data_IF_932432217551
#
_entry.id   IF_932432217551
#
_cell.length_a   1.000
_cell.length_b   1.000
_cell.length_c   1.000
_cell.angle_alpha   90.00
_cell.angle_beta   90.00
_cell.angle_gamma   90.00
#
_symmetry.space_group_name_H-M   'P 1'
#
loop_
_entity.id
_entity.type
_entity.pdbx_description
1 polymer ?
#
# COMPACT_ATOMS: atom_id res chain seq x y z
N UNK A 1 4.09 -2.31 -13.94
CA UNK A 1 3.88 -3.83 -13.85
C UNK A 1 4.33 -4.51 -14.97
N UNK A 2 3.57 -3.60 -16.67
CA UNK A 2 3.89 -3.99 -17.81
C UNK A 2 5.31 -4.41 -17.58
N UNK A 3 6.62 -4.13 -17.63
CA UNK A 3 7.56 -4.61 -17.60
C UNK A 3 7.94 -5.79 -16.52
N UNK A 4 6.98 -6.42 -15.50
CA UNK A 4 7.24 -8.08 -14.56
C UNK A 4 6.81 -8.23 -15.58
N UNK A 5 5.61 -8.45 -15.35
CA UNK A 5 4.01 -9.17 -16.07
C UNK A 5 3.67 -8.98 -17.28
N UNK A 6 4.56 -8.76 -18.86
CA UNK A 6 4.15 -8.93 -19.84
C UNK A 6 3.44 -9.94 -20.58
N UNK A 7 2.36 -9.23 -21.09
CA UNK A 7 1.18 -9.47 -21.68
C UNK A 7 0.54 -10.63 -20.95
N UNK A 8 0.39 -9.77 -19.82
CA UNK A 8 -0.92 -9.96 -18.24
C UNK A 8 -2.23 -9.01 -19.08
N UNK A 9 -3.01 -9.02 -18.63
CA UNK A 9 -4.13 -8.22 -18.56
C UNK A 9 -3.40 -7.29 -16.90
N UNK A 10 -3.44 -5.58 -17.08
CA UNK A 10 -3.73 -4.80 -16.31
C UNK A 10 -4.49 -3.90 -15.74
N UNK A 11 -5.16 -3.64 -15.11
CA UNK A 11 -6.22 -2.50 -14.44
C UNK A 11 -5.66 -1.53 -13.65
N UNK A 12 -5.83 -0.44 -13.94
CA UNK A 12 -5.03 0.89 -12.86
C UNK A 12 -6.10 1.38 -12.28
N UNK A 13 -5.70 1.13 -10.98
CA UNK A 13 -6.51 1.19 -9.81
C UNK A 13 -6.75 2.35 -9.42
N UNK A 14 -7.24 3.86 -9.65
CA UNK A 14 -6.46 5.32 -9.23
C UNK A 14 -6.43 5.46 -7.38
N UNK A 15 -7.21 4.54 -6.75
CA UNK A 15 -7.29 5.00 -5.29
C UNK A 15 -6.06 4.06 -4.96
N UNK A 16 -5.09 3.21 -5.60
CA UNK A 16 -3.74 2.58 -5.45
C UNK A 16 -2.56 3.59 -5.73
N UNK A 17 -2.30 4.81 -5.91
CA UNK A 17 -1.69 5.98 -6.35
C UNK A 17 -0.69 6.21 -5.11
N UNK A 18 0.19 6.50 -5.52
CA UNK A 18 0.86 6.61 -3.97
C UNK A 18 0.29 8.11 -3.21
N UNK A 19 1.12 8.41 -2.18
CA UNK A 19 0.27 9.02 -1.32
C UNK A 19 1.03 10.43 -1.87
N UNK A 20 0.39 11.51 -1.65
CA UNK A 20 0.58 13.02 -2.27
C UNK A 20 1.66 13.62 -0.86
N UNK A 21 2.63 13.15 -1.31
CA UNK A 21 3.31 14.38 -0.09
C UNK A 21 3.97 16.10 -0.39
N UNK A 22 2.79 16.50 -0.84
CA UNK A 22 2.82 18.10 -0.93
C UNK A 22 3.62 18.67 -1.82
N UNK A 23 3.78 19.88 -0.45
CA UNK A 23 5.75 20.79 -0.61
C UNK A 23 6.86 19.06 -0.35
N UNK A 24 6.62 18.14 0.27
CA UNK A 24 7.81 17.35 0.48
C UNK A 24 7.90 16.70 -0.79
N UNK A 25 7.53 17.02 -1.77
CA UNK A 25 7.10 15.72 -3.06
C UNK A 25 8.73 16.19 -3.07
N UNK A 26 9.45 15.08 -3.80
CA UNK A 26 10.81 15.20 -5.01
C UNK A 26 12.45 15.74 -3.85
N UNK A 27 11.66 15.43 -2.74
CA UNK A 27 12.70 16.19 -1.32
C UNK A 27 12.91 15.24 -0.91
N UNK A 28 14.18 14.99 -0.43
CA UNK A 28 14.86 14.23 0.76
C UNK A 28 14.97 14.66 1.84
N UNK A 29 15.34 14.44 2.77
CA UNK A 29 15.43 15.13 4.58
C UNK A 29 16.60 15.93 4.79
N UNK A 30 17.77 16.16 3.71
CA UNK A 30 18.66 16.62 4.21
C UNK A 30 18.12 18.53 3.75
N UNK A 31 17.57 18.27 2.16
CA UNK A 31 16.92 19.12 1.55
C UNK A 31 15.92 19.90 2.50
N UNK A 32 15.37 19.11 3.29
CA UNK A 32 14.04 19.48 4.37
C UNK A 32 14.77 19.93 5.35
N UNK A 33 15.83 19.82 6.00
CA UNK A 33 16.81 20.28 7.30
C UNK A 33 16.80 21.62 7.26
N UNK A 34 16.13 22.32 8.52
CA UNK A 34 15.55 23.49 9.26
C UNK A 34 14.21 24.30 8.45
N UNK A 35 13.45 23.31 8.22
CA UNK A 35 12.24 23.31 7.10
C UNK A 35 11.14 23.28 8.82
N UNK A 36 10.26 24.36 8.87
CA UNK A 36 9.88 24.19 10.16
C UNK A 36 8.41 22.93 9.79
N UNK A 37 7.82 23.59 9.23
CA UNK A 37 6.73 22.57 8.60
C UNK A 37 7.04 21.10 9.14
N UNK A 38 8.69 20.74 8.25
CA UNK A 38 8.85 19.68 7.60
C UNK A 38 9.40 18.61 9.76
N UNK A 39 9.64 19.58 9.65
CA UNK A 39 10.36 19.56 11.51
C UNK A 39 9.21 19.33 12.41
N UNK A 40 8.10 20.08 12.27
CA UNK A 40 6.64 19.70 13.04
C UNK A 40 5.66 17.98 12.93
N UNK A 41 6.17 18.05 11.50
CA UNK A 41 5.42 17.09 11.14
C UNK A 41 6.27 15.79 11.07
N UNK A 42 7.76 15.78 11.65
CA UNK A 42 8.20 14.66 12.32
C UNK A 42 8.37 14.84 13.94
N UNK A 43 8.29 15.81 14.43
CA UNK A 43 7.37 15.75 16.10
C UNK A 43 6.39 15.68 15.80
N UNK A 44 5.48 15.22 15.23
CA UNK A 44 4.13 14.81 15.70
C UNK A 44 4.06 13.09 15.24
N UNK A 45 5.44 12.52 14.62
CA UNK A 45 5.57 11.18 14.44
C UNK A 45 4.95 10.79 13.14
N UNK A 46 4.68 11.75 12.31
CA UNK A 46 4.16 11.53 11.07
C UNK A 46 2.36 11.55 11.22
N UNK A 47 2.08 12.27 11.77
CA UNK A 47 0.55 11.95 12.15
C UNK A 47 -0.07 13.47 11.51
N UNK A 48 0.80 14.38 11.54
CA UNK A 48 0.14 15.66 10.48
C UNK A 48 0.07 15.30 8.99
N UNK A 49 -0.66 15.90 8.86
CA UNK A 49 -0.88 16.11 6.81
C UNK A 49 0.00 16.83 6.50
N UNK A 50 0.52 16.63 5.22
CA UNK A 50 1.45 16.71 4.65
C UNK A 50 0.62 18.34 4.21
N UNK A 51 2.33 19.55 4.23
CA UNK A 51 1.26 20.25 4.19
C UNK A 51 1.42 20.74 2.25
N UNK A 52 -0.65 20.97 2.07
CA UNK A 52 -0.37 20.87 0.92
C UNK A 52 -0.64 19.83 0.04
N UNK A 53 -0.62 18.51 0.84
CA UNK A 53 -0.80 17.41 0.66
C UNK A 53 -1.87 16.30 0.88
N UNK A 54 -1.49 14.88 1.09
CA UNK A 54 -2.85 14.16 1.28
C UNK A 54 -2.45 14.40 3.31
N UNK A 55 -3.69 13.54 3.70
CA UNK A 55 -3.56 13.08 5.68
C UNK A 55 -3.40 11.67 5.24
N UNK A 56 -2.43 11.70 5.83
CA UNK A 56 -1.69 10.02 6.69
C UNK A 56 -2.85 9.08 6.94
N UNK A 57 -3.96 9.87 7.08
CA UNK A 57 -4.99 9.23 7.62
C UNK A 57 -6.02 8.49 6.39
N UNK A 58 -6.46 9.57 5.33
CA UNK A 58 -6.87 9.40 4.52
C UNK A 58 -6.41 8.83 3.12
N UNK A 59 -4.64 8.79 3.56
CA UNK A 59 -4.20 8.04 2.36
C UNK A 59 -4.63 6.64 2.92
N UNK A 60 -4.48 6.33 3.90
CA UNK A 60 -4.56 4.97 4.45
C UNK A 60 -5.53 4.45 4.24
N UNK A 61 -7.25 4.90 4.34
CA UNK A 61 -8.23 4.67 3.76
C UNK A 61 -8.43 4.73 2.70
N UNK A 62 -8.24 5.51 1.80
CA UNK A 62 -7.96 5.69 0.07
C UNK A 62 -7.21 4.32 0.11
N UNK A 63 -6.26 3.96 -0.09
CA UNK A 63 -5.16 2.81 -0.09
C UNK A 63 -6.20 1.43 0.01
N UNK A 64 -6.74 1.20 0.90
CA UNK A 64 -7.54 0.19 1.56
C UNK A 64 -8.73 0.09 0.59
N UNK A 65 -9.21 1.13 0.32
CA UNK A 65 -10.74 1.02 -0.94
C UNK A 65 -9.49 0.32 -1.98
N UNK A 66 -8.92 0.95 -2.59
CA UNK A 66 -8.13 0.81 -3.73
C UNK A 66 -8.38 -0.94 -4.10
N UNK A 67 -7.56 -1.40 -2.64
CA UNK A 67 -7.25 -2.60 -3.10
C UNK A 67 -8.32 -3.55 -2.48
N UNK A 68 -9.40 -3.33 -1.75
CA UNK A 68 -10.62 -3.81 -2.42
C UNK A 68 -11.46 -3.79 -3.82
N UNK A 69 -11.09 -2.84 -3.90
CA UNK A 69 -11.52 -2.48 -5.58
C UNK A 69 -10.96 -3.41 -6.24
N UNK A 70 -9.80 -3.74 -6.42
CA UNK A 70 -9.09 -4.90 -7.22
C UNK A 70 -9.79 -6.53 -6.41
N UNK A 71 -9.45 -6.60 -5.32
CA UNK A 71 -10.15 -7.62 -4.87
C UNK A 71 -11.52 -8.27 -5.26
N UNK A 72 -12.65 -7.27 -5.67
CA UNK A 72 -13.69 -7.26 -6.65
C UNK A 72 -13.35 -7.38 -7.52
N UNK A 73 -12.84 -7.02 -8.36
CA UNK A 73 -12.38 -7.50 -9.77
C UNK A 73 -11.80 -8.60 -10.16
N UNK A 74 -11.07 -9.03 -9.07
CA UNK A 74 -10.49 -10.34 -9.15
C UNK A 74 -11.90 -11.72 -9.17
N UNK A 75 -12.61 -11.19 -7.69
CA UNK A 75 -13.56 -11.80 -7.87
C UNK A 75 -14.67 -12.04 -8.69
N UNK A 76 -15.51 -10.95 -9.71
CA UNK A 76 -16.20 -11.20 -10.46
C UNK A 76 -15.51 -11.64 -11.51
N UNK A 77 -14.17 -11.70 -12.17
CA UNK A 77 -13.87 -12.55 -13.56
C UNK A 77 -12.86 -13.98 -12.44
N UNK A 78 -13.68 -13.99 -11.52
CA UNK A 78 -12.95 -15.56 -11.17
C UNK A 78 -11.27 -15.52 -11.58
N UNK A 79 -10.71 -14.82 -11.16
CA UNK A 79 -8.96 -14.52 -10.83
C UNK A 79 -8.59 -14.98 -9.82
N UNK A 80 -7.92 -16.29 -9.84
CA UNK A 80 -7.76 -16.66 -8.54
C UNK A 80 -6.24 -16.32 -7.48
N UNK A 81 -5.33 -15.54 -8.74
CA UNK A 81 -4.28 -15.22 -8.45
C UNK A 81 -4.24 -13.79 -9.18
N UNK A 82 -3.46 -12.71 -8.32
CA UNK A 82 -3.22 -11.32 -8.90
C UNK A 82 -2.45 -10.86 -8.12
N UNK A 83 -1.52 -9.97 -9.07
CA UNK A 83 0.22 -9.18 -8.63
C UNK A 83 -0.80 -7.72 -8.23
N UNK A 84 -0.69 -7.32 -7.56
CA UNK A 84 -0.62 -5.59 -6.69
C UNK A 84 0.91 -5.09 -7.03
N UNK A 85 1.16 -4.28 -8.24
CA UNK A 85 1.99 -3.60 -8.06
C UNK A 85 2.24 -2.09 -7.84
N UNK A 86 2.74 -1.85 -6.88
CA UNK A 86 2.13 -0.62 -6.00
C UNK A 86 3.49 -0.11 -5.38
N UNK A 87 3.41 1.25 -4.67
CA UNK A 87 4.50 1.45 -3.87
C UNK A 87 4.13 1.28 -2.39
N UNK A 88 5.44 1.76 -1.67
CA UNK A 88 5.71 0.83 -0.59
C UNK A 88 4.62 1.20 0.69
N UNK A 89 3.96 2.35 0.05
CA UNK A 89 2.83 3.20 1.22
C UNK A 89 1.86 2.36 1.04
N UNK A 90 1.29 1.57 0.23
CA UNK A 90 0.36 1.09 -0.38
C UNK A 90 0.73 -0.18 0.85
N UNK A 91 1.68 -0.73 0.51
CA UNK A 91 1.49 -1.97 1.05
C UNK A 91 1.54 -2.20 2.56
N UNK A 92 1.87 -1.32 2.94
CA UNK A 92 2.65 -0.53 4.46
C UNK A 92 0.90 -0.73 4.96
N UNK A 93 -0.13 0.21 4.24
CA UNK A 93 -1.49 0.82 4.65
C UNK A 93 -2.27 -0.78 4.77
N UNK A 94 -2.24 -1.72 3.43
CA UNK A 94 -3.25 -2.93 3.08
C UNK A 94 -2.63 -3.69 4.46
N UNK A 95 -1.65 -3.86 4.69
CA UNK A 95 -1.33 -5.22 5.46
C UNK A 95 -1.39 -4.50 6.97
N UNK A 96 -1.03 -3.48 7.27
CA UNK A 96 -1.48 -2.97 8.69
C UNK A 96 -2.76 -3.17 8.94
N UNK A 97 -3.79 -2.99 7.97
CA UNK A 97 -5.45 -3.45 8.20
C UNK A 97 -5.98 -4.42 7.72
N UNK A 98 -5.86 -4.91 6.96
CA UNK A 98 -6.25 -6.64 6.76
C UNK A 98 -4.73 -7.83 6.85
N UNK A 99 -3.72 -7.55 7.20
CA UNK A 99 -2.89 -8.89 7.56
C UNK A 99 -3.41 -9.96 8.78
N UNK A 100 -3.04 -10.89 8.82
CA UNK A 100 -3.76 -11.79 10.20
C UNK A 100 -2.73 -11.39 10.98
N UNK A 101 -1.41 -10.88 10.69
CA UNK A 101 -0.57 -10.50 12.01
C UNK A 101 -0.70 -9.11 11.98
N UNK A 102 -0.57 -8.81 13.60
CA UNK A 102 -0.99 -6.86 13.61
C UNK A 102 0.11 -6.56 13.93
N UNK A 103 0.39 -5.86 13.37
CA UNK A 103 1.84 -4.60 12.83
C UNK A 103 1.73 -3.47 12.78
N UNK A 104 2.24 -2.81 13.21
CA UNK A 104 1.92 -1.32 13.16
C UNK A 104 2.49 -1.18 11.69
N UNK A 105 1.93 -0.04 11.02
CA UNK A 105 2.47 0.84 9.66
C UNK A 105 3.46 0.36 8.68
N UNK A 106 4.34 1.23 9.55
CA UNK A 106 6.23 0.81 8.99
C UNK A 106 6.35 -0.33 9.67
N UNK A 107 6.15 -1.01 10.35
CA UNK A 107 6.97 -2.49 10.62
C UNK A 107 6.63 -3.52 9.28
N UNK A 108 5.45 -3.12 8.31
CA UNK A 108 5.33 -3.61 7.01
C UNK A 108 6.23 -2.92 6.12
N UNK A 109 7.08 -2.46 6.04
CA UNK A 109 8.00 -1.55 5.26
C UNK A 109 8.61 -2.71 4.53
N UNK A 110 8.65 -2.62 3.16
CA UNK A 110 9.79 -3.39 2.24
C UNK A 110 10.69 -2.62 1.12
N UNK A 111 11.45 -2.73 0.74
CA UNK A 111 12.80 -2.27 -0.04
C UNK A 111 11.94 -2.19 -2.04
N UNK A 112 12.70 -1.65 -2.48
CA UNK A 112 11.71 -1.58 -3.85
C UNK A 112 12.51 -3.07 -4.54
N UNK A 113 11.31 -2.93 -5.28
CA UNK A 113 10.77 -4.72 -5.93
C UNK A 113 10.36 -5.41 -5.20
N UNK A 114 10.90 -5.16 -3.66
CA UNK A 114 10.28 -6.51 -2.51
C UNK A 114 8.64 -5.60 -2.33
N UNK A 115 7.83 -7.05 -1.64
CA UNK A 115 7.00 -7.27 -0.93
C UNK A 115 6.74 -8.57 -0.05
N UNK A 116 5.16 -8.76 -0.48
CA UNK A 116 4.72 -9.72 0.00
C UNK A 116 3.53 -10.67 -0.46
N UNK A 117 3.03 -12.15 -0.18
CA UNK A 117 3.31 -12.97 -0.90
C UNK A 117 1.59 -13.44 0.13
N UNK A 118 0.52 -13.06 -0.25
CA UNK A 118 -0.66 -13.24 0.95
C UNK A 118 -1.80 -13.90 -0.10
N UNK A 119 -2.91 -14.53 0.97
CA UNK A 119 -3.68 -15.54 0.47
C UNK A 119 -5.14 -14.83 1.27
N UNK A 120 -6.18 -14.66 0.11
CA UNK A 120 -7.65 -14.00 0.78
C UNK A 120 -8.48 -15.15 0.41
N UNK A 121 -9.12 -15.50 1.60
CA UNK A 121 -10.43 -16.19 1.21
C UNK A 121 -11.44 -15.56 1.10
N UNK A 122 -11.55 -15.58 -0.40
CA UNK A 122 -13.03 -15.38 -1.23
C UNK A 122 -13.99 -14.82 -0.64
N UNK A 123 -14.34 -16.67 0.28
CA UNK A 123 -16.12 -16.61 0.91
C UNK A 123 -15.87 -16.17 2.09
N UNK A 124 -14.88 -15.53 2.91
CA UNK A 124 -15.02 -14.91 4.20
C UNK A 124 -14.91 -13.12 3.73
N UNK A 125 -14.79 -12.96 2.28
CA UNK A 125 -15.03 -11.61 2.29
C UNK A 125 -16.27 -11.51 1.28
N UNK A 126 -17.40 -10.49 1.44
CA UNK A 126 -18.26 -10.31 0.60
C UNK A 126 -18.73 -9.08 1.47
N UNK A 127 -19.11 -7.92 0.05
CA UNK A 127 -19.60 -6.34 0.19
C UNK A 127 -20.75 -6.45 1.19
N UNK A 128 -21.51 -7.96 1.06
CA UNK A 128 -23.15 -8.06 1.64
C UNK A 128 -22.76 -8.19 2.86
N UNK A 129 -21.87 -8.66 3.30
CA UNK A 129 -21.28 -9.15 4.99
C UNK A 129 -20.90 -8.09 5.85
N UNK A 130 -20.13 -7.04 5.23
CA UNK A 130 -19.88 -6.08 5.76
C UNK A 130 -18.30 -6.50 6.71
N UNK A 131 -17.87 -7.50 6.47
CA UNK A 131 -16.92 -8.31 6.61
C UNK A 131 -15.78 -8.09 5.40
N UNK A 132 -14.22 -7.17 6.97
CA UNK A 132 -12.96 -7.13 5.89
C UNK A 132 -12.15 -8.29 5.75
N UNK A 133 -11.36 -8.69 4.57
CA UNK A 133 -10.90 -9.63 4.30
C UNK A 133 -9.96 -9.79 5.08
N UNK A 134 -9.24 -10.62 5.04
CA UNK A 134 -8.04 -11.40 6.22
C UNK A 134 -6.83 -11.81 5.44
N UNK A 135 -5.94 -10.87 5.26
CA UNK A 135 -4.82 -11.66 4.73
C UNK A 135 -3.80 -12.71 5.63
N UNK A 136 -3.69 -13.99 4.63
CA UNK A 136 -2.68 -14.54 5.34
C UNK A 136 -1.07 -14.69 4.69
N UNK A 137 -0.12 -13.89 5.09
CA UNK A 137 0.63 -13.21 4.96
C UNK A 137 1.79 -14.36 5.31
N UNK A 138 2.19 -14.83 3.71
CA UNK A 138 2.62 -16.37 3.90
C UNK A 138 4.31 -16.19 3.64
N UNK A 139 4.44 -15.18 2.77
CA UNK A 139 6.36 -15.37 2.67
C UNK A 139 6.43 -13.94 2.44
N UNK A 140 7.67 -13.03 2.47
CA UNK A 140 8.16 -11.91 1.91
C UNK A 140 8.85 -12.03 0.68
N UNK A 141 8.50 -11.53 -0.55
CA UNK A 141 9.43 -11.44 -1.71
C UNK A 141 10.42 -10.86 -1.77
N UNK A 142 11.71 -11.06 -1.86
CA UNK A 142 12.81 -10.25 -1.78
C UNK A 142 13.82 -10.46 -2.96
N UNK A 143 14.26 -8.98 -2.90
CA UNK A 143 14.68 -9.63 -4.21
C UNK A 143 16.03 -9.93 -4.04
N UNK A 144 16.82 -10.88 -5.27
CA UNK A 144 17.72 -11.68 -5.25
C UNK A 144 18.65 -10.83 -5.66
N UNK A 145 19.82 -10.65 -4.91
CA UNK A 145 21.01 -10.09 -5.21
C UNK A 145 21.73 -10.64 -6.35
N UNK A 146 21.83 -10.69 -7.24
CA UNK A 146 23.00 -11.04 -8.39
C UNK A 146 23.91 -10.51 -8.04
N UNK A 147 24.71 -11.13 -7.42
CA UNK A 147 26.27 -11.00 -7.42
C UNK A 147 26.66 -10.72 -8.29
#
# INVERSE_FOLDING_TARGET
AACIYPGQEQQVIQNLRECDFGRFENKNWKEMTGDAEYQAWVDSNATLPFPGGEDPQEFRDRACQGFLEGLKLCAEDGTESVAFVVHGGIIMAVLERFADRKKAFYEWHVGNGEGYEAEADPAAWSDASGQQPVLRVLNPIQMTKQQ
#
